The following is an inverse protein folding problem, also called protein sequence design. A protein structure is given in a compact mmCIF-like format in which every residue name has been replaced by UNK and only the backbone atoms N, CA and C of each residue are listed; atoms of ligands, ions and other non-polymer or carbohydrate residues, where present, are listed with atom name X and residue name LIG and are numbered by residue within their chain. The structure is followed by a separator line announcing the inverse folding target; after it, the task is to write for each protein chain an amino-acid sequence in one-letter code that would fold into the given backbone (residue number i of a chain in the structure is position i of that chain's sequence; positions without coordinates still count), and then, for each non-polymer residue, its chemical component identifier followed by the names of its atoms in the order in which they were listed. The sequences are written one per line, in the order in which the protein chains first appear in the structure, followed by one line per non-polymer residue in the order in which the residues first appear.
data_IF_618861808423
#
_entry.id   IF_618861808423
#
_cell.length_a   1.000
_cell.length_b   1.000
_cell.length_c   1.000
_cell.angle_alpha   90.00
_cell.angle_beta   90.00
_cell.angle_gamma   90.00
#
_symmetry.space_group_name_H-M   'P 1'
#
loop_
_entity.id
_entity.type
_entity.pdbx_description
1 polymer ?
#
# COMPACT_ATOMS: atom_id res chain seq x y z
N UNK A 1 5.58 -30.92 14.84
CA UNK A 1 5.89 -29.56 14.99
C UNK A 1 5.47 -29.19 16.21
N UNK A 2 6.67 -28.51 17.09
CA UNK A 2 6.32 -28.01 18.36
C UNK A 2 5.24 -27.04 18.52
N UNK A 3 4.40 -27.52 19.81
CA UNK A 3 3.14 -26.26 19.60
C UNK A 3 3.45 -24.91 19.97
N UNK A 4 2.43 -24.05 19.98
CA UNK A 4 2.66 -23.00 20.32
C UNK A 4 3.14 -22.29 21.44
N UNK A 5 3.02 -23.32 22.28
CA UNK A 5 3.11 -23.10 23.88
C UNK A 5 4.86 -23.44 23.93
N UNK A 6 5.39 -23.74 23.10
CA UNK A 6 6.74 -24.52 23.42
C UNK A 6 7.74 -23.29 22.89
N UNK A 7 6.97 -22.66 22.54
CA UNK A 7 7.81 -21.25 21.98
C UNK A 7 7.84 -20.31 23.67
N UNK A 8 7.13 -20.23 23.92
CA UNK A 8 7.10 -19.38 25.27
C UNK A 8 7.49 -20.16 26.41
N UNK A 9 8.56 -19.94 26.79
CA UNK A 9 9.40 -19.93 28.13
C UNK A 9 8.39 -18.12 29.09
N UNK A 10 7.36 -18.96 29.96
CA UNK A 10 7.24 -18.03 30.74
C UNK A 10 7.78 -17.04 31.80
N UNK A 11 9.23 -17.68 31.96
CA UNK A 11 10.27 -17.30 32.69
C UNK A 11 11.29 -16.55 31.74
N UNK A 12 11.24 -16.14 30.74
CA UNK A 12 12.45 -15.84 29.62
C UNK A 12 11.84 -14.36 28.88
N UNK A 13 10.88 -14.52 28.31
CA UNK A 13 10.15 -13.09 27.13
C UNK A 13 8.75 -13.25 27.89
N UNK A 14 8.23 -11.89 28.38
CA UNK A 14 6.66 -11.64 28.20
C UNK A 14 6.05 -10.66 27.38
N UNK A 15 5.01 -10.67 27.12
CA UNK A 15 4.64 -9.73 26.20
C UNK A 15 4.55 -8.08 27.15
N UNK A 16 5.06 -8.16 28.19
CA UNK A 16 5.27 -6.92 29.06
C UNK A 16 6.32 -6.18 28.97
N UNK A 17 7.43 -5.87 28.64
CA UNK A 17 8.31 -5.37 28.28
C UNK A 17 7.96 -4.03 27.80
N UNK A 18 7.00 -3.57 26.91
CA UNK A 18 6.17 -2.13 27.51
C UNK A 18 6.38 -1.39 28.22
N UNK A 19 6.31 -1.46 29.51
CA UNK A 19 6.33 -1.10 30.49
C UNK A 19 8.11 -1.17 31.32
N UNK A 20 8.42 -0.46 32.37
CA UNK A 20 9.59 -0.42 33.40
C UNK A 20 9.13 -0.84 34.39
N UNK A 21 9.69 -2.31 34.57
CA UNK A 21 9.65 -2.92 36.28
C UNK A 21 11.06 -2.99 36.86
N UNK A 22 10.84 -2.10 38.20
CA UNK A 22 11.17 -1.73 39.14
C UNK A 22 12.36 -3.14 40.11
N UNK A 23 11.52 -4.09 39.79
CA UNK A 23 12.28 -5.75 40.17
C UNK A 23 13.10 -6.20 39.67
N UNK A 24 12.62 -5.73 38.69
CA UNK A 24 14.13 -6.76 37.31
C UNK A 24 14.95 -5.58 36.32
N UNK A 25 14.45 -4.55 35.90
CA UNK A 25 14.96 -3.34 35.23
C UNK A 25 15.92 -2.47 36.04
N UNK A 26 16.72 -1.73 35.03
CA UNK A 26 18.06 -1.13 35.59
C UNK A 26 17.70 0.57 35.27
N UNK A 27 18.58 1.48 35.86
CA UNK A 27 18.34 2.70 35.97
C UNK A 27 19.78 3.25 35.55
N UNK A 28 20.25 4.11 34.60
CA UNK A 28 21.21 4.42 33.86
C UNK A 28 21.85 5.16 34.82
N UNK A 29 23.20 5.66 34.07
CA UNK A 29 24.07 6.83 34.95
C UNK A 29 23.24 8.05 34.61
N UNK A 30 22.46 8.07 33.39
CA UNK A 30 21.78 9.64 32.91
C UNK A 30 20.93 9.70 33.66
N UNK A 31 20.02 8.55 34.69
CA UNK A 31 18.81 8.72 35.19
C UNK A 31 17.48 7.89 34.28
N UNK A 32 17.93 7.29 32.94
CA UNK A 32 17.06 6.70 32.10
C UNK A 32 16.70 5.28 32.32
N UNK A 33 15.39 4.84 32.95
CA UNK A 33 14.95 3.63 32.70
C UNK A 33 15.51 2.78 31.86
N UNK A 34 15.88 1.28 31.80
CA UNK A 34 16.67 0.80 30.66
C UNK A 34 15.98 -0.56 31.00
N UNK A 35 15.43 -1.34 29.98
CA UNK A 35 15.54 -3.10 30.45
C UNK A 35 16.93 -3.23 30.52
N UNK A 36 17.14 -4.66 31.83
CA UNK A 36 18.16 -5.03 32.61
C UNK A 36 19.20 -5.45 31.67
N UNK A 37 20.25 -5.40 32.32
CA UNK A 37 21.91 -5.09 30.68
C UNK A 37 21.81 -6.49 30.34
N UNK A 38 21.65 -7.65 31.69
CA UNK A 38 21.77 -9.33 31.11
C UNK A 38 21.14 -9.79 30.15
N UNK A 39 19.45 -9.15 30.33
CA UNK A 39 18.33 -9.22 29.66
C UNK A 39 18.72 -8.83 27.81
N UNK A 40 19.30 -7.63 27.82
CA UNK A 40 19.75 -6.98 27.02
C UNK A 40 20.57 -7.12 25.91
N UNK A 41 21.56 -8.53 26.67
CA UNK A 41 22.07 -9.09 25.80
C UNK A 41 21.86 -10.58 25.02
N UNK A 42 20.95 -10.77 25.57
CA UNK A 42 20.31 -11.82 25.18
C UNK A 42 19.13 -11.31 23.55
N UNK A 43 19.06 -10.29 23.48
CA UNK A 43 18.22 -9.55 22.70
C UNK A 43 19.04 -9.42 21.25
N UNK A 44 18.58 -10.26 20.43
CA UNK A 44 18.70 -10.09 18.76
C UNK A 44 19.18 -8.68 18.42
N UNK A 45 18.15 -7.85 19.23
CA UNK A 45 18.36 -6.30 18.38
C UNK A 45 18.26 -5.47 19.75
N UNK A 46 19.51 -5.18 20.29
CA UNK A 46 19.65 -4.60 21.72
C UNK A 46 19.50 -3.07 21.32
N UNK A 47 19.78 -2.91 20.29
CA UNK A 47 19.06 -1.31 20.21
C UNK A 47 17.85 -0.83 19.94
N UNK A 48 16.94 -1.74 19.68
CA UNK A 48 15.61 -1.34 19.34
C UNK A 48 14.73 -2.04 21.19
N UNK A 49 15.93 -2.06 22.49
CA UNK A 49 14.83 -2.31 23.59
C UNK A 49 14.50 -0.79 24.03
N UNK A 50 13.36 -0.93 24.25
CA UNK A 50 12.83 0.33 24.98
C UNK A 50 13.11 1.09 26.01
N UNK A 51 13.36 2.19 26.22
CA UNK A 51 13.74 3.21 27.15
C UNK A 51 12.99 4.36 27.59
N UNK A 52 12.88 4.51 28.91
CA UNK A 52 11.92 5.88 29.03
C UNK A 52 12.78 6.46 30.26
N UNK A 53 12.96 7.63 28.86
CA UNK A 53 13.89 8.70 29.69
C UNK A 53 12.62 10.12 30.77
N UNK A 54 12.68 9.40 32.28
CA UNK A 54 12.06 10.71 32.97
C UNK A 54 12.23 12.07 32.32
N UNK A 55 12.98 12.87 31.60
CA UNK A 55 13.19 13.91 31.38
C UNK A 55 12.64 14.46 29.99
N UNK A 56 12.31 13.57 29.20
CA UNK A 56 11.77 13.29 27.75
C UNK A 56 10.31 14.33 28.01
N UNK A 57 10.21 15.21 27.99
CA UNK A 57 9.07 15.91 27.95
C UNK A 57 8.65 16.38 26.35
N UNK A 58 7.47 16.19 25.96
CA UNK A 58 7.39 16.20 24.63
C UNK A 58 6.72 18.14 24.87
N UNK A 59 6.61 18.80 24.15
CA UNK A 59 6.12 20.20 24.14
C UNK A 59 4.42 19.69 24.41
N UNK A 60 3.82 20.58 25.16
CA UNK A 60 2.56 20.47 25.71
C UNK A 60 1.62 20.19 24.37
N UNK A 61 0.82 19.71 24.06
CA UNK A 61 -0.23 19.56 23.31
C UNK A 61 -0.85 20.73 22.95
N UNK A 62 -0.92 21.26 21.78
CA UNK A 62 -1.10 22.49 21.78
C UNK A 62 -2.60 22.16 21.05
N UNK A 63 -3.83 22.41 21.76
CA UNK A 63 -4.78 22.37 21.57
C UNK A 63 -4.85 23.35 20.09
N UNK A 64 -5.45 22.51 19.17
CA UNK A 64 -5.91 23.71 17.95
C UNK A 64 -8.16 23.10 18.17
N UNK A 65 -8.19 24.22 17.78
CA UNK A 65 -9.81 24.25 17.65
C UNK A 65 -10.52 23.24 16.48
N UNK A 66 -10.56 22.21 16.57
CA UNK A 66 -11.30 20.86 15.71
C UNK A 66 -12.27 21.16 15.02
N UNK A 67 -12.53 21.67 14.02
CA UNK A 67 -13.68 21.82 13.53
C UNK A 67 -13.85 20.31 12.51
N UNK A 68 -14.81 20.22 12.99
CA UNK A 68 -15.36 18.75 12.56
C UNK A 68 -16.22 19.06 11.73
N UNK A 69 -15.77 18.89 10.29
CA UNK A 69 -16.48 18.56 9.07
C UNK A 69 -17.59 18.34 8.92
N UNK A 70 -18.05 17.34 10.03
CA UNK A 70 -19.06 16.76 9.64
C UNK A 70 -20.14 17.83 10.84
N UNK A 71 -19.73 19.17 11.00
CA UNK A 71 -20.92 20.14 12.06
C UNK A 71 -20.71 21.08 10.41
N UNK A 72 -20.19 20.72 9.47
CA UNK A 72 -20.77 22.06 7.82
C UNK A 72 -21.83 21.37 8.07
N UNK A 73 -22.53 19.76 7.68
CA UNK A 73 -23.71 19.53 7.64
C UNK A 73 -25.19 20.74 7.66
N UNK A 74 -25.90 20.79 7.40
CA UNK A 74 -27.03 21.47 7.21
C UNK A 74 -27.61 21.16 7.75
N UNK A 75 -28.43 20.87 9.21
CA UNK A 75 -28.87 20.50 9.72
C UNK A 75 -30.57 20.60 9.25
N UNK A 76 -30.80 21.76 8.55
CA UNK A 76 -32.20 21.51 7.55
C UNK A 76 -32.21 21.05 6.53
N UNK A 77 -31.49 20.02 6.38
CA UNK A 77 -31.39 18.94 5.03
C UNK A 77 -31.45 17.65 6.40
N UNK A 78 -32.31 16.97 7.01
CA UNK A 78 -32.13 15.92 8.10
C UNK A 78 -32.12 14.72 6.77
N UNK A 79 -32.29 14.37 5.55
CA UNK A 79 -32.28 13.49 4.87
C UNK A 79 -31.56 14.29 3.02
N UNK A 80 -30.54 13.31 2.76
CA UNK A 80 -29.93 13.67 1.81
C UNK A 80 -30.75 13.66 0.17
N UNK A 81 -32.02 13.90 0.56
CA UNK A 81 -33.12 13.75 -0.15
C UNK A 81 -34.39 14.78 -0.38
N UNK A 82 -34.36 15.95 -0.82
CA UNK A 82 -35.66 16.35 -1.05
C UNK A 82 -36.84 15.60 -1.74
N UNK A 83 -37.89 16.01 -0.89
CA UNK A 83 -39.06 15.17 -0.61
C UNK A 83 -39.53 14.81 -1.98
N UNK A 84 -39.65 15.45 -3.34
CA UNK A 84 -40.41 14.97 -4.74
C UNK A 84 -39.60 15.50 -5.57
N UNK A 85 -38.98 14.97 -6.32
CA UNK A 85 -38.70 15.39 -7.82
C UNK A 85 -37.45 14.29 -8.63
N UNK A 86 -37.15 13.62 -7.40
CA UNK A 86 -35.59 13.24 -7.96
C UNK A 86 -35.23 11.88 -8.12
N UNK A 87 -34.71 11.26 -9.22
CA UNK A 87 -33.94 10.12 -9.35
C UNK A 87 -33.13 9.63 -8.87
N UNK A 88 -34.00 8.29 -7.88
CA UNK A 88 -33.13 7.42 -6.86
C UNK A 88 -32.29 6.96 -7.93
N UNK A 89 -30.99 6.53 -7.77
CA UNK A 89 -29.87 5.70 -8.57
C UNK A 89 -29.80 5.37 -7.42
N UNK A 90 -29.65 3.76 -7.27
CA UNK A 90 -29.20 2.67 -5.95
C UNK A 90 -27.83 2.78 -6.41
N UNK A 91 -27.11 3.88 -5.46
CA UNK A 91 -25.74 3.32 -5.51
C UNK A 91 -25.08 1.88 -4.60
N UNK A 92 -25.72 1.08 -4.86
CA UNK A 92 -25.65 -0.41 -4.37
C UNK A 92 -24.35 -0.51 -5.07
N UNK A 93 -23.06 -0.49 -3.82
CA UNK A 93 -21.96 -1.41 -4.98
C UNK A 93 -22.41 -2.44 -4.95
N UNK A 94 -21.97 -2.89 -6.36
CA UNK A 94 -22.04 -4.66 -6.59
C UNK A 94 -21.55 -5.40 -5.72
N UNK A 95 -22.60 -5.63 -4.42
CA UNK A 95 -22.66 -6.36 -3.45
C UNK A 95 -22.37 -8.07 -4.28
N UNK A 96 -21.18 -8.75 -4.38
CA UNK A 96 -21.21 -9.91 -4.86
C UNK A 96 -21.46 -9.58 -6.71
N UNK A 97 -20.32 -9.44 -7.09
CA UNK A 97 -19.91 -9.80 -8.50
C UNK A 97 -19.93 -11.62 -8.44
N UNK A 98 -20.36 -11.89 -9.72
CA UNK A 98 -20.29 -13.42 -10.09
C UNK A 98 -18.59 -12.86 -10.94
N UNK A 99 -17.33 -12.84 -10.21
CA UNK A 99 -16.30 -12.45 -10.48
C UNK A 99 -15.83 -13.33 -11.72
N UNK A 100 -16.25 -14.45 -11.55
CA UNK A 100 -15.79 -15.66 -12.82
C UNK A 100 -16.43 -15.57 -14.07
N UNK A 101 -17.60 -15.80 -14.13
CA UNK A 101 -18.66 -15.64 -15.28
C UNK A 101 -18.14 -14.11 -16.01
N UNK A 102 -18.14 -13.37 -15.42
CA UNK A 102 -17.53 -12.09 -16.02
C UNK A 102 -16.22 -11.82 -16.23
N UNK A 103 -15.33 -12.29 -15.98
CA UNK A 103 -14.11 -12.07 -16.13
C UNK A 103 -13.89 -12.90 -17.79
N UNK A 104 -14.13 -14.43 -17.50
CA UNK A 104 -13.68 -15.78 -18.57
C UNK A 104 -14.59 -15.22 -19.35
N UNK A 105 -15.57 -14.46 -19.53
CA UNK A 105 -16.48 -14.43 -20.60
C UNK A 105 -15.49 -13.70 -22.40
N UNK A 106 -14.66 -13.08 -21.72
CA UNK A 106 -14.29 -11.84 -22.63
C UNK A 106 -12.75 -12.46 -22.42
N UNK A 107 -11.76 -12.49 -21.11
CA UNK A 107 -11.12 -12.81 -20.92
C UNK A 107 -10.27 -14.10 -20.53
N UNK A 108 -8.86 -14.68 -21.01
CA UNK A 108 -8.06 -15.41 -20.92
C UNK A 108 -7.34 -15.62 -19.33
N UNK A 109 -7.49 -14.40 -18.79
CA UNK A 109 -6.93 -14.10 -17.09
C UNK A 109 -7.55 -13.53 -16.75
N UNK A 110 -7.41 -12.97 -15.26
CA UNK A 110 -7.81 -11.61 -14.42
C UNK A 110 -6.92 -11.03 -13.58
N UNK A 111 -5.34 -11.27 -14.23
CA UNK A 111 -4.08 -11.00 -13.36
C UNK A 111 -4.07 -9.46 -13.79
N UNK A 112 -3.78 -8.53 -12.77
CA UNK A 112 -3.49 -6.99 -12.54
C UNK A 112 -2.72 -6.59 -11.86
N UNK A 113 -1.57 -6.76 -11.99
CA UNK A 113 -0.44 -5.97 -11.41
C UNK A 113 -0.77 -4.19 -11.05
N UNK A 114 -1.08 -4.27 -9.89
CA UNK A 114 -0.47 -2.68 -9.80
C UNK A 114 -0.11 -2.37 -8.11
N UNK A 115 0.58 -1.47 -8.49
CA UNK A 115 0.38 -0.57 -7.22
C UNK A 115 -0.51 0.13 -6.72
N UNK A 116 -1.18 0.48 -5.82
CA UNK A 116 -2.72 0.94 -5.24
C UNK A 116 -2.56 2.87 -5.86
N UNK A 117 -2.92 3.30 -6.34
CA UNK A 117 -3.30 4.68 -6.91
C UNK A 117 -2.22 5.34 -7.04
N UNK A 118 -1.03 4.50 -8.07
CA UNK A 118 0.28 5.36 -8.22
C UNK A 118 -0.09 6.59 -9.25
N UNK A 119 -1.18 7.24 -9.87
CA UNK A 119 -1.57 7.81 -10.59
C UNK A 119 -1.64 9.43 -9.78
N UNK A 120 -1.88 9.31 -8.75
CA UNK A 120 -2.08 10.68 -7.23
C UNK A 120 -0.40 10.97 -7.48
N UNK A 121 -0.53 12.27 -7.38
CA UNK A 121 0.47 12.94 -6.61
C UNK A 121 1.24 12.27 -5.61
N UNK A 122 0.49 12.12 -4.82
CA UNK A 122 0.66 11.37 -3.23
C UNK A 122 -0.15 10.25 -2.89
N UNK A 123 0.68 9.23 -3.37
CA UNK A 123 0.20 7.74 -3.86
C UNK A 123 -0.23 7.29 -1.99
N UNK A 124 -1.21 5.96 -1.50
CA UNK A 124 -1.04 5.56 -0.65
C UNK A 124 0.25 5.12 -0.36
N UNK A 125 0.47 5.08 0.62
CA UNK A 125 2.63 4.48 1.54
C UNK A 125 2.38 2.94 2.08
N UNK A 126 0.98 2.65 2.90
CA UNK A 126 0.48 1.66 3.17
C UNK A 126 -1.11 1.06 3.07
N UNK A 127 -1.10 -0.27 2.55
CA UNK A 127 -2.71 -0.89 2.46
C UNK A 127 -3.07 -1.97 3.32
N UNK A 128 -4.18 -1.40 4.54
CA UNK A 128 -5.07 -2.24 5.29
C UNK A 128 -6.16 -3.02 4.29
N UNK A 129 -5.69 -4.10 4.30
CA UNK A 129 -7.06 -4.95 3.61
C UNK A 129 -7.17 -6.08 4.19
N UNK A 130 -8.93 -6.30 4.62
CA UNK A 130 -9.58 -7.37 5.05
C UNK A 130 -10.75 -7.85 4.14
N UNK A 131 -10.91 -9.35 3.73
CA UNK A 131 -11.50 -10.18 2.89
C UNK A 131 -12.81 -10.15 3.93
N UNK A 132 -14.49 -10.29 3.80
CA UNK A 132 -15.27 -9.94 4.76
C UNK A 132 -16.14 -11.34 4.29
N UNK A 133 -16.05 -10.88 2.82
CA UNK A 133 -16.61 -12.35 2.34
C UNK A 133 -16.41 -12.81 1.55
N UNK A 134 -16.23 -14.19 0.81
CA UNK A 134 -14.92 -14.78 -0.56
C UNK A 134 -15.44 -16.33 -0.83
N UNK A 135 -15.18 -16.50 -1.23
CA UNK A 135 -14.95 -18.55 -1.65
C UNK A 135 -14.51 -18.92 -0.36
N UNK A 136 -14.56 -20.49 -0.29
CA UNK A 136 -14.25 -21.29 0.77
C UNK A 136 -12.80 -21.38 0.20
N UNK A 137 -12.15 -21.38 -0.98
CA UNK A 137 -10.72 -21.86 -1.80
C UNK A 137 -10.81 -20.91 -2.87
N UNK A 138 -9.76 -20.26 -3.12
CA UNK A 138 -9.29 -19.17 -3.97
C UNK A 138 -9.09 -17.72 -3.38
N UNK A 139 -9.56 -16.99 -4.56
CA UNK A 139 -9.58 -15.41 -4.26
C UNK A 139 -8.66 -15.15 -3.75
N UNK A 140 -7.83 -15.44 -3.11
CA UNK A 140 -6.20 -14.75 -2.81
C UNK A 140 -5.63 -13.28 -3.25
N UNK A 141 -4.52 -13.31 -2.65
CA UNK A 141 -3.75 -11.85 -3.13
C UNK A 141 -2.92 -12.54 -3.42
N UNK A 142 -1.87 -11.99 -4.55
CA UNK A 142 -0.94 -12.12 -5.17
C UNK A 142 -0.06 -10.91 -5.11
N UNK A 143 1.30 -11.02 -4.37
CA UNK A 143 2.05 -10.05 -4.08
C UNK A 143 3.61 -9.70 -4.96
N UNK A 144 4.16 -9.10 -5.21
CA UNK A 144 5.47 -9.16 -5.81
C UNK A 144 6.61 -7.78 -5.31
N UNK A 145 7.51 -7.56 -4.96
CA UNK A 145 8.35 -7.17 -3.74
C UNK A 145 8.99 -6.42 -5.52
N UNK A 146 9.17 -5.02 -5.67
CA UNK A 146 9.55 -4.57 -7.00
C UNK A 146 11.02 -3.99 -6.38
N UNK A 147 11.39 -3.35 -4.77
CA UNK A 147 12.45 -3.41 -4.76
C UNK A 147 13.73 -5.00 -5.01
N UNK A 148 13.04 -5.84 -4.92
CA UNK A 148 13.64 -7.22 -5.09
C UNK A 148 14.10 -7.60 -6.06
N UNK A 149 12.22 -6.97 -7.37
CA UNK A 149 12.90 -7.16 -8.85
C UNK A 149 14.18 -5.97 -9.87
N UNK A 150 14.21 -4.76 -8.79
CA UNK A 150 15.49 -3.78 -9.59
C UNK A 150 16.29 -4.30 -8.92
N UNK A 151 16.60 -5.44 -7.82
CA UNK A 151 18.34 -5.57 -7.51
C UNK A 151 18.81 -7.06 -8.20
N UNK A 152 18.12 -7.50 -8.95
CA UNK A 152 18.17 -8.85 -9.93
C UNK A 152 18.16 -8.13 -11.21
N UNK A 153 18.20 -6.85 -11.54
CA UNK A 153 19.04 -6.22 -12.94
C UNK A 153 20.20 -6.41 -12.75
N UNK A 154 20.45 -6.09 -14.05
CA UNK A 154 22.27 -6.24 -14.15
C UNK A 154 22.40 -4.49 -13.79
N UNK A 155 24.29 -3.88 -13.21
CA UNK A 155 24.27 -2.53 -12.77
C UNK A 155 24.18 -2.21 -14.07
N UNK A 156 24.32 -2.36 -15.40
CA UNK A 156 23.84 -1.43 -16.82
C UNK A 156 22.33 -0.99 -17.12
N UNK A 157 21.51 -2.24 -16.99
CA UNK A 157 20.39 -2.31 -16.57
C UNK A 157 19.93 -1.16 -15.56
N UNK A 158 20.28 -1.25 -14.43
CA UNK A 158 19.71 -0.18 -13.28
C UNK A 158 20.44 1.55 -13.44
N UNK A 159 21.93 0.98 -13.81
CA UNK A 159 22.02 2.49 -14.46
C UNK A 159 21.07 3.35 -15.77
N UNK A 160 20.53 2.20 -16.91
CA UNK A 160 20.03 2.95 -17.33
C UNK A 160 18.58 3.38 -17.42
N UNK A 161 17.80 2.60 -16.36
CA UNK A 161 16.62 3.30 -15.93
C UNK A 161 16.53 4.20 -14.87
N UNK A 162 17.43 4.58 -14.37
CA UNK A 162 17.87 5.66 -13.34
C UNK A 162 17.21 6.74 -13.94
N UNK A 163 16.92 7.78 -13.39
CA UNK A 163 16.69 9.29 -14.34
C UNK A 163 15.55 8.93 -15.25
N UNK A 164 15.06 7.61 -15.75
CA UNK A 164 13.98 8.23 -16.32
C UNK A 164 12.32 8.57 -15.40
N UNK A 165 11.51 8.74 -16.07
CA UNK A 165 10.22 9.46 -15.77
C UNK A 165 8.99 8.15 -16.55
N UNK A 166 7.61 7.95 -15.93
CA UNK A 166 7.18 7.30 -15.87
C UNK A 166 5.66 8.06 -16.08
N UNK A 167 4.87 8.26 -16.96
CA UNK A 167 3.22 8.74 -16.94
C UNK A 167 2.38 7.83 -16.17
N UNK A 168 1.88 8.44 -14.99
CA UNK A 168 0.67 7.63 -14.47
C UNK A 168 -0.61 8.11 -14.72
N UNK A 169 -1.84 7.09 -15.33
CA UNK A 169 -2.95 8.02 -15.51
C UNK A 169 -3.92 7.00 -15.22
N UNK A 170 -5.24 7.29 -14.59
CA UNK A 170 -6.42 6.77 -13.91
C UNK A 170 -7.46 7.09 -15.22
N UNK A 171 -7.37 8.07 -16.17
CA UNK A 171 -8.28 7.99 -17.66
C UNK A 171 -8.87 6.48 -17.78
N UNK A 172 -8.08 5.72 -18.22
CA UNK A 172 -8.67 4.62 -19.02
C UNK A 172 -9.79 3.79 -17.86
N UNK A 173 -9.00 3.71 -16.30
CA UNK A 173 -10.03 3.02 -15.59
C UNK A 173 -11.05 3.44 -15.18
N UNK A 174 -11.09 5.23 -15.62
CA UNK A 174 -12.02 5.61 -15.55
C UNK A 174 -13.08 5.60 -16.48
N UNK A 175 -13.11 5.68 -17.46
CA UNK A 175 -13.67 5.40 -18.84
C UNK A 175 -14.30 4.11 -18.70
N UNK A 176 -13.43 2.90 -18.50
CA UNK A 176 -13.65 1.63 -17.83
C UNK A 176 -14.80 1.73 -16.94
N UNK A 177 -14.80 2.01 -16.07
CA UNK A 177 -15.98 2.30 -15.07
C UNK A 177 -17.13 3.00 -15.16
N UNK A 178 -17.30 3.95 -16.28
CA UNK A 178 -18.30 5.00 -16.83
C UNK A 178 -19.29 3.96 -17.84
N UNK A 179 -18.41 3.25 -18.38
CA UNK A 179 -18.50 2.14 -19.46
C UNK A 179 -19.40 1.36 -19.22
N UNK A 180 -19.23 0.70 -17.50
CA UNK A 180 -19.90 -0.31 -16.94
C UNK A 180 -20.78 0.37 -16.23
N UNK A 181 -21.37 1.50 -16.26
CA UNK A 181 -22.33 2.20 -15.16
C UNK A 181 -21.84 2.64 -13.71
N UNK A 182 -20.31 2.85 -13.95
CA UNK A 182 -19.53 3.40 -12.72
C UNK A 182 -20.08 4.91 -12.51
N UNK A 183 -19.87 5.26 -11.15
CA UNK A 183 -20.00 6.63 -11.09
C UNK A 183 -18.62 7.10 -10.96
N UNK A 184 -18.27 8.37 -11.34
CA UNK A 184 -16.84 8.87 -11.59
C UNK A 184 -17.14 10.09 -10.15
N UNK A 185 -16.11 9.49 -9.10
CA UNK A 185 -16.26 10.52 -7.70
C UNK A 185 -15.91 11.17 -7.79
N UNK A 186 -13.99 11.01 -8.23
CA UNK A 186 -13.34 12.04 -8.12
C UNK A 186 -12.77 12.32 -9.91
N UNK A 187 -12.19 13.33 -10.04
CA UNK A 187 -11.62 13.61 -11.41
C UNK A 187 -10.55 12.82 -11.44
N UNK A 188 -10.45 11.76 -13.08
CA UNK A 188 -9.17 11.28 -13.10
C UNK A 188 -8.35 12.43 -13.11
N UNK A 189 -7.02 11.33 -13.09
CA UNK A 189 -6.14 12.44 -12.76
C UNK A 189 -4.39 11.59 -13.63
N UNK A 190 -3.80 12.13 -13.74
CA UNK A 190 -2.38 11.65 -14.14
C UNK A 190 -1.14 12.78 -13.86
N UNK A 191 -0.04 11.67 -13.43
CA UNK A 191 1.24 12.61 -12.60
C UNK A 191 2.49 11.38 -13.16
N UNK A 192 3.22 12.54 -13.49
CA UNK A 192 4.99 12.20 -13.70
C UNK A 192 5.61 11.76 -12.56
N UNK A 193 6.15 9.87 -12.37
CA UNK A 193 6.52 10.01 -11.04
C UNK A 193 8.02 9.25 -11.93
N UNK A 194 9.21 9.06 -11.14
CA UNK A 194 10.59 8.43 -11.55
C UNK A 194 10.40 6.55 -11.51
N UNK A 195 10.26 6.42 -12.49
CA UNK A 195 10.61 4.99 -13.54
C UNK A 195 11.55 4.32 -12.01
N UNK A 196 12.67 4.49 -11.32
CA UNK A 196 13.30 3.98 -10.00
C UNK A 196 12.75 5.08 -9.07
N UNK A 197 11.77 4.60 -7.75
CA UNK A 197 11.85 5.10 -7.37
C UNK A 197 12.87 4.65 -6.00
N UNK A 198 13.18 6.34 -4.77
CA UNK A 198 13.17 5.36 -3.70
C UNK A 198 12.16 5.42 -2.60
N UNK A 199 12.81 4.52 -2.00
CA UNK A 199 11.60 3.85 -0.35
C UNK A 199 12.55 5.17 0.63
N UNK A 200 11.50 6.05 1.43
CA UNK A 200 11.87 7.37 2.38
C UNK A 200 12.63 6.63 3.58
N UNK A 201 12.22 5.02 4.05
CA UNK A 201 13.00 4.99 5.26
C UNK A 201 13.77 3.81 4.50
N UNK A 202 13.39 2.52 4.49
CA UNK A 202 14.91 2.01 4.11
C UNK A 202 15.55 2.40 2.70
N UNK A 203 15.19 3.71 2.44
CA UNK A 203 16.51 3.72 1.13
C UNK A 203 16.88 3.09 0.01
N UNK A 204 15.69 2.05 0.18
CA UNK A 204 16.22 1.06 -0.76
C UNK A 204 15.19 1.68 -2.50
N UNK A 205 15.72 0.91 -3.58
CA UNK A 205 15.66 1.65 -4.77
C UNK A 205 14.39 0.06 -4.98
N UNK A 206 13.57 0.93 -6.19
CA UNK A 206 11.76 -0.17 -6.55
C UNK A 206 11.72 0.55 -7.65
N UNK A 207 11.46 -0.65 -9.07
CA UNK A 207 10.50 0.02 -9.94
C UNK A 207 9.07 -0.20 -9.68
N UNK A 208 9.14 1.21 -10.05
CA UNK A 208 7.59 2.15 -9.58
C UNK A 208 6.83 2.30 -11.19
N UNK A 209 6.28 0.98 -11.94
CA UNK A 209 5.52 0.82 -12.77
C UNK A 209 4.26 -0.11 -12.85
N UNK A 210 3.08 -0.48 -13.59
CA UNK A 210 2.08 -1.22 -13.77
C UNK A 210 1.06 -0.86 -14.79
N UNK A 211 0.96 -2.34 -15.29
CA UNK A 211 -0.08 -2.06 -16.51
C UNK A 211 -1.05 -1.10 -16.58
N UNK A 212 -2.29 -1.18 -15.31
CA UNK A 212 -3.28 -0.38 -15.36
C UNK A 212 -3.11 1.31 -15.36
N UNK A 213 -1.88 1.55 -14.61
CA UNK A 213 -1.63 3.07 -14.69
C UNK A 213 -0.69 3.49 -15.74
N UNK A 214 0.65 2.86 -15.82
CA UNK A 214 1.36 3.32 -16.55
C UNK A 214 1.75 3.57 -18.10
N UNK A 215 1.74 4.80 -18.92
CA UNK A 215 1.37 4.69 -20.24
C UNK A 215 2.61 4.78 -20.58
N UNK A 216 3.38 5.84 -20.33
CA UNK A 216 4.72 5.59 -21.52
C UNK A 216 6.05 5.78 -20.24
N UNK A 217 7.22 6.16 -20.85
CA UNK A 217 8.47 6.35 -20.49
C UNK A 217 8.72 7.73 -20.63
N UNK A 218 8.77 8.91 -20.33
CA UNK A 218 8.92 10.66 -20.51
C UNK A 218 10.19 10.71 -21.78
N UNK A 219 11.07 10.12 -21.12
CA UNK A 219 11.78 10.63 -21.86
C UNK A 219 12.26 9.70 -23.53
N UNK A 220 11.44 8.13 -23.49
CA UNK A 220 11.76 7.80 -24.64
C UNK A 220 10.62 8.05 -25.44
N UNK A 221 11.23 7.62 -27.32
CA UNK A 221 9.95 7.16 -28.42
C UNK A 221 9.12 6.09 -27.68
N UNK A 222 7.81 6.36 -28.35
CA UNK A 222 7.03 5.43 -28.27
C UNK A 222 7.15 3.83 -28.33
N UNK A 223 7.71 3.39 -29.17
CA UNK A 223 8.05 2.08 -29.39
C UNK A 223 9.22 1.58 -28.51
N UNK A 224 9.86 2.76 -28.18
CA UNK A 224 11.52 2.59 -27.20
C UNK A 224 10.75 2.00 -25.60
N UNK A 225 9.54 3.04 -25.40
CA UNK A 225 9.09 3.10 -24.27
C UNK A 225 7.66 1.67 -24.02
N UNK A 226 7.54 1.61 -24.99
CA UNK A 226 6.77 0.13 -25.02
C UNK A 226 7.40 -1.08 -24.67
N UNK A 227 8.76 -1.02 -25.18
CA UNK A 227 9.70 -2.35 -25.31
C UNK A 227 9.94 -2.59 -24.19
N UNK A 228 10.42 -1.08 -23.48
CA UNK A 228 10.84 -0.96 -22.39
C UNK A 228 10.00 -1.17 -21.00
N UNK A 229 8.77 -1.00 -21.01
CA UNK A 229 7.81 -0.88 -20.29
C UNK A 229 7.00 -2.72 -20.15
N UNK A 230 7.29 -3.27 -21.45
CA UNK A 230 7.04 -4.26 -21.59
C UNK A 230 8.06 -5.39 -20.93
N UNK A 231 9.29 -5.06 -21.13
CA UNK A 231 10.53 -5.93 -20.03
C UNK A 231 10.40 -5.73 -18.92
N UNK A 232 9.70 -4.60 -18.49
CA UNK A 232 10.19 -4.16 -17.00
C UNK A 232 8.86 -5.31 -16.70
N UNK A 233 7.31 -5.27 -16.79
CA UNK A 233 6.01 -5.97 -16.45
C UNK A 233 6.58 -6.96 -16.28
N UNK A 234 7.05 -7.65 -17.48
CA UNK A 234 7.19 -9.36 -17.65
C UNK A 234 8.44 -9.61 -16.70
N UNK A 235 9.75 -8.57 -16.49
CA UNK A 235 10.57 -9.13 -15.59
C UNK A 235 9.53 -9.45 -13.64
N UNK A 236 8.92 -8.33 -13.71
CA UNK A 236 8.22 -8.61 -12.17
C UNK A 236 7.36 -9.77 -12.55
N UNK A 237 6.47 -9.74 -13.83
CA UNK A 237 5.65 -10.87 -13.75
C UNK A 237 5.35 -12.54 -13.63
N UNK A 238 6.71 -12.49 -14.32
CA UNK A 238 7.28 -13.84 -14.34
C UNK A 238 8.07 -14.12 -13.30
N UNK A 239 8.71 -13.70 -12.52
CA UNK A 239 9.29 -13.86 -11.27
C UNK A 239 8.60 -14.10 -10.29
N UNK A 240 8.27 -15.55 -9.99
CA UNK A 240 7.47 -16.00 -9.00
C UNK A 240 7.82 -16.50 -7.59
N UNK A 241 9.79 -16.09 -7.77
CA UNK A 241 10.52 -16.10 -6.66
C UNK A 241 10.79 -14.80 -5.90
N UNK A 242 10.17 -13.75 -6.11
CA UNK A 242 9.77 -12.84 -5.70
C UNK A 242 8.61 -12.47 -5.09
N UNK A 243 7.56 -13.53 -5.37
CA UNK A 243 6.05 -12.80 -5.14
C UNK A 243 5.74 -14.22 -3.80
N UNK A 244 4.73 -13.23 -3.65
CA UNK A 244 3.88 -14.07 -1.98
C UNK A 244 2.66 -14.17 -2.50
N UNK A 245 2.09 -15.46 -2.26
CA UNK A 245 0.21 -15.62 -2.41
C UNK A 245 -0.45 -15.51 -0.76
N UNK A 246 -1.07 -14.44 -0.47
CA UNK A 246 -1.69 -14.34 0.87
C UNK A 246 -2.97 -15.50 0.73
N UNK A 247 -3.77 -16.34 1.20
CA UNK A 247 -4.83 -16.69 1.08
C UNK A 247 -5.53 -16.18 2.28
N UNK A 248 -6.62 -16.11 2.31
CA UNK A 248 -7.20 -15.53 3.21
C UNK A 248 -8.40 -16.32 3.94
N UNK A 249 -8.01 -16.26 5.65
CA UNK A 249 -8.89 -16.88 6.23
C UNK A 249 -9.73 -15.60 6.78
N UNK A 250 -11.06 -16.21 7.52
CA UNK A 250 -11.45 -15.60 8.37
C UNK A 250 -10.97 -14.61 9.48
N UNK A 251 -11.01 -13.03 9.61
CA UNK A 251 -10.74 -12.28 10.24
C UNK A 251 -9.03 -11.86 10.07
N UNK A 252 -8.35 -12.62 9.14
CA UNK A 252 -6.71 -12.11 8.57
C UNK A 252 -7.49 -10.41 7.80
N UNK A 253 -6.33 -9.79 8.54
CA UNK A 253 -5.94 -8.41 8.05
C UNK A 253 -4.13 -8.56 7.17
N UNK A 254 -4.56 -8.38 6.13
CA UNK A 254 -3.05 -8.31 5.22
C UNK A 254 -2.79 -6.44 5.49
N UNK A 255 -1.75 -6.14 5.86
CA UNK A 255 -1.06 -4.64 5.57
C UNK A 255 0.42 -5.00 4.85
N UNK A 256 0.51 -4.28 3.36
CA UNK A 256 1.45 -4.33 3.00
C UNK A 256 1.85 -2.55 2.64
N UNK A 257 3.64 -2.31 2.42
CA UNK A 257 3.53 -1.51 1.91
C UNK A 257 3.43 -1.13 0.48
N UNK A 258 2.73 -0.40 0.55
CA UNK A 258 2.58 -0.07 -1.63
C UNK A 258 3.26 0.88 -2.16
N UNK A 259 4.25 0.99 -1.27
CA UNK A 259 5.58 2.11 -2.05
C UNK A 259 6.86 0.86 -2.82
N UNK A 260 6.92 -0.45 -2.51
CA UNK A 260 7.93 -1.19 -2.83
C UNK A 260 6.82 -2.56 -3.53
N UNK A 261 5.63 -2.96 -3.33
CA UNK A 261 4.54 -3.60 -3.83
C UNK A 261 4.10 -3.60 -4.74
N UNK A 262 3.74 -4.42 -5.76
CA UNK A 262 2.83 -4.54 -6.50
C UNK A 262 1.67 -6.01 -6.29
N UNK A 263 0.11 -5.85 -6.54
CA UNK A 263 -0.59 -6.86 -6.18
C UNK A 263 -1.62 -6.84 -7.25
N UNK A 264 -2.19 -8.40 -7.20
CA UNK A 264 -3.17 -8.78 -8.23
C UNK A 264 -4.18 -9.24 -7.31
N UNK A 265 -5.31 -9.39 -7.77
CA UNK A 265 -6.37 -10.19 -7.00
C UNK A 265 -6.58 -11.39 -7.95
N UNK A 266 -6.85 -12.59 -7.42
CA UNK A 266 -7.19 -13.05 -8.74
C UNK A 266 -7.99 -14.00 -8.92
N UNK A 267 -8.51 -14.63 -10.19
CA UNK A 267 -10.17 -14.96 -9.89
C UNK A 267 -9.64 -16.79 -10.30
N UNK A 268 -10.14 -17.84 -9.17
CA UNK A 268 -9.39 -19.02 -9.66
C UNK A 268 -10.51 -19.44 -8.26
N UNK A 269 -11.88 -19.25 -8.16
CA UNK A 269 -12.61 -20.13 -7.91
C UNK A 269 -13.61 -19.98 -8.64
N UNK A 270 -14.74 -21.16 -9.00
CA UNK A 270 -15.98 -21.32 -9.79
C UNK A 270 -17.12 -21.13 -8.69
N UNK A 271 -17.34 -21.25 -7.47
CA UNK A 271 -18.30 -20.71 -7.12
C UNK A 271 -19.40 -20.03 -7.32
N UNK A 272 -20.62 -19.60 -7.12
CA UNK A 272 -21.35 -18.29 -7.08
C UNK A 272 -21.30 -17.51 -5.82
N UNK A 273 -20.30 -17.18 -5.24
CA UNK A 273 -19.98 -16.41 -4.07
C UNK A 273 -19.50 -14.87 -3.99
N UNK A 274 -19.94 -13.85 -3.54
CA UNK A 274 -19.86 -13.02 -3.10
C UNK A 274 -18.27 -12.30 -2.84
N UNK A 275 -17.36 -11.37 -3.64
CA UNK A 275 -16.23 -11.38 -2.68
C UNK A 275 -16.25 -9.86 -2.47
N UNK A 276 -16.26 -9.84 -0.83
CA UNK A 276 -16.64 -8.21 -0.60
C UNK A 276 -15.24 -8.14 0.32
N UNK A 277 -14.57 -6.90 0.52
CA UNK A 277 -13.55 -6.60 1.27
C UNK A 277 -13.26 -4.94 1.25
N UNK A 278 -13.05 -4.78 2.62
CA UNK A 278 -12.89 -3.31 3.19
C UNK A 278 -11.35 -3.32 3.09
N UNK A 279 -10.53 -1.56 2.35
CA UNK A 279 -9.43 -1.52 2.06
C UNK A 279 -9.46 0.29 3.11
N UNK A 280 -8.22 0.54 3.38
CA UNK A 280 -7.81 1.85 3.82
C UNK A 280 -6.10 1.71 3.46
N UNK A 281 -6.59 3.17 2.70
CA UNK A 281 -5.25 3.28 2.55
C UNK A 281 -4.81 5.06 2.57
N UNK A 282 -3.92 4.94 3.88
CA UNK A 282 -3.49 5.95 4.18
C UNK A 282 -2.53 6.89 3.06
N UNK A 283 -2.59 8.24 2.70
CA UNK A 283 -1.76 9.05 1.69
C UNK A 283 -0.56 9.23 2.44
N UNK A 284 0.58 9.30 1.33
CA UNK A 284 2.02 9.18 1.75
C UNK A 284 2.80 10.25 1.19
N UNK A 285 3.93 9.94 1.32
CA UNK A 285 5.04 11.43 0.01
C UNK A 285 4.88 10.98 -1.01
N UNK A 286 5.13 11.66 -1.72
CA UNK A 286 5.68 12.04 -3.13
C UNK A 286 6.51 11.11 -3.75
N UNK A 287 6.11 10.38 -4.64
CA UNK A 287 7.38 9.03 -4.98
C UNK A 287 8.69 10.06 -5.57
N UNK A 288 9.65 10.15 -5.02
CA UNK A 288 10.80 10.53 -5.75
C UNK A 288 12.12 9.49 -6.18
N UNK A 289 13.01 9.59 -6.89
CA UNK A 289 14.63 9.26 -7.47
C UNK A 289 15.40 9.27 -5.91
N UNK A 290 15.44 10.76 -5.56
CA UNK A 290 16.67 11.15 -4.51
C UNK A 290 15.80 11.28 -3.48
N UNK A 291 16.57 10.60 -1.88
CA UNK A 291 16.20 11.42 -0.87
C UNK A 291 15.64 12.92 -0.52
N UNK A 292 16.88 13.49 -1.22
CA UNK A 292 16.97 14.65 -1.01
C UNK A 292 16.05 15.83 -1.68
N UNK A 293 14.87 15.15 -2.42
CA UNK A 293 13.70 15.24 -2.97
C UNK A 293 12.14 15.34 -2.36
N UNK A 294 12.76 14.31 -0.99
CA UNK A 294 11.34 14.37 -0.40
C UNK A 294 10.51 15.63 -0.08
N UNK A 295 9.66 15.30 -0.30
CA UNK A 295 8.75 16.38 1.00
C UNK A 295 9.19 18.02 0.26
N UNK A 296 9.87 18.25 -1.17
CA UNK A 296 9.97 19.74 -1.89
C UNK A 296 9.03 20.10 -2.01
N UNK A 297 8.55 21.51 -1.45
CA UNK A 297 7.37 22.05 -1.99
C UNK A 297 6.91 21.91 -3.44
N UNK A 298 8.08 22.54 -4.29
CA UNK A 298 8.19 22.58 -5.78
C UNK A 298 9.02 21.20 -6.38
N UNK A 299 8.28 20.27 -7.12
CA UNK A 299 9.26 19.33 -7.62
C UNK A 299 9.25 19.79 -8.88
N UNK A 300 9.99 19.85 -9.70
CA UNK A 300 10.15 20.03 -11.42
C UNK A 300 9.51 18.86 -12.04
N UNK A 301 9.20 18.09 -11.60
CA UNK A 301 8.14 16.73 -11.97
C UNK A 301 6.94 16.36 -11.57
N UNK A 302 6.01 17.28 -11.35
CA UNK A 302 4.71 17.11 -10.96
C UNK A 302 3.53 16.88 -11.72
N UNK A 303 3.36 18.33 -12.32
CA UNK A 303 1.96 19.06 -12.59
C UNK A 303 1.71 18.68 -13.86
N UNK A 304 0.86 17.71 -14.20
CA UNK A 304 0.59 17.84 -16.02
C UNK A 304 -0.72 19.07 -15.64
N UNK A 305 -0.71 19.74 -16.02
CA UNK A 305 -1.44 20.88 -15.91
C UNK A 305 -3.05 20.49 -16.62
#
# INVERSE_FOLDING_TARGET
MPSLTDIYDKNKYTVTDIHFHDETDEVDSEGVFIVNREGAKESQFPEYLPSWDPKQKFPRVKFFEHQDPGLRADPSFPNLFPRKGEQIIRITPKLGSVEFERTFAQKTNNVGWHSDISYELQPPGTTFFAVLEGPEAGGDTIFADTVEAYKRLSPEFQKRLEGLHVLHSSYTQSRNSVAQGGIERRKPAEHIHPLIRIHPVTKEKAIYVNRPFTKRIVELKDEESEHLLNFLYKHIESAHDLQLRAKWEPNTVVVWDNRRTVHSAIVDWDAPVSRHAVRVTPQAERPTALLEQLNRPNPEFGDLV
#
